data_IF_158130682816
#
_entry.id   IF_158130682816
#
_cell.length_a   1.000
_cell.length_b   1.000
_cell.length_c   1.000
_cell.angle_alpha   90.00
_cell.angle_beta   90.00
_cell.angle_gamma   90.00
#
_symmetry.space_group_name_H-M   'P 1'
#
loop_
_entity.id
_entity.type
_entity.pdbx_description
1 polymer ?
#
# COMPACT_ATOMS: atom_id res chain seq x y z
N UNK A 1 19.50 2.19 2.34
CA UNK A 1 18.55 3.32 1.63
C UNK A 1 18.74 2.38 0.18
N UNK A 2 17.46 1.69 0.04
CA UNK A 2 17.41 1.25 -1.50
C UNK A 2 16.42 2.85 -1.58
N UNK A 3 17.11 3.07 -3.02
CA UNK A 3 16.48 3.88 -4.22
C UNK A 3 15.77 2.93 -5.34
N UNK A 4 14.78 3.00 -5.47
CA UNK A 4 14.22 2.53 -6.31
C UNK A 4 13.82 3.44 -7.44
N UNK A 5 14.81 3.28 -8.47
CA UNK A 5 14.84 3.68 -9.60
C UNK A 5 13.54 3.06 -10.44
N UNK A 6 12.38 4.36 -10.90
CA UNK A 6 11.91 3.83 -11.96
C UNK A 6 12.00 4.18 -12.76
N UNK A 7 12.13 2.99 -14.05
CA UNK A 7 12.11 3.45 -15.55
C UNK A 7 11.34 3.97 -16.41
N UNK A 8 11.22 4.47 -17.29
CA UNK A 8 10.04 5.02 -18.12
C UNK A 8 9.15 3.75 -18.72
N UNK A 9 7.94 3.79 -18.18
CA UNK A 9 7.23 2.70 -19.37
C UNK A 9 6.85 2.77 -20.77
N UNK A 10 6.66 1.54 -21.47
CA UNK A 10 6.68 1.31 -22.97
C UNK A 10 5.17 2.02 -23.53
N UNK A 11 5.80 2.97 -24.43
CA UNK A 11 4.28 3.45 -24.80
C UNK A 11 3.82 3.15 -25.95
N UNK A 12 3.26 2.91 -27.00
CA UNK A 12 2.87 2.77 -28.27
C UNK A 12 3.79 3.11 -29.44
N UNK A 13 4.44 4.59 -29.05
CA UNK A 13 5.59 4.68 -30.37
C UNK A 13 6.79 3.97 -29.90
N UNK A 14 7.04 3.62 -28.78
CA UNK A 14 8.39 2.53 -28.56
C UNK A 14 7.83 1.14 -28.94
N UNK A 15 6.33 0.94 -28.75
CA UNK A 15 6.36 -0.89 -29.05
C UNK A 15 6.55 -0.67 -30.10
N UNK A 16 6.07 0.37 -31.72
CA UNK A 16 6.26 0.60 -32.96
C UNK A 16 7.67 0.25 -33.22
N UNK A 17 8.55 0.96 -32.51
CA UNK A 17 10.37 0.87 -32.80
C UNK A 17 10.22 -0.42 -32.58
N UNK A 18 9.99 -0.84 -31.29
CA UNK A 18 10.36 -2.85 -30.91
C UNK A 18 10.06 -3.51 -32.03
N UNK A 19 8.24 -3.41 -32.52
CA UNK A 19 7.71 -4.37 -33.50
C UNK A 19 8.30 -4.43 -35.10
N UNK A 20 8.77 -3.20 -35.03
CA UNK A 20 9.97 -2.98 -36.41
C UNK A 20 11.10 -3.64 -36.38
N UNK A 21 11.54 -3.32 -35.34
CA UNK A 21 13.35 -3.96 -35.39
C UNK A 21 13.06 -6.07 -35.02
N UNK A 22 12.00 -6.36 -34.28
CA UNK A 22 12.05 -7.63 -33.95
C UNK A 22 11.53 -8.54 -35.15
N UNK A 23 10.41 -8.26 -35.11
CA UNK A 23 9.61 -8.89 -36.42
C UNK A 23 9.23 -8.18 -37.51
N UNK A 24 9.54 -7.28 -38.12
CA UNK A 24 9.91 -6.26 -39.29
C UNK A 24 8.57 -5.90 -39.88
N UNK A 25 7.80 -5.47 -38.72
CA UNK A 25 6.63 -4.87 -38.83
C UNK A 25 6.23 -3.64 -38.48
N UNK A 26 5.45 -2.98 -39.50
CA UNK A 26 5.12 -1.30 -39.60
C UNK A 26 3.59 -1.47 -38.93
N UNK A 27 2.87 -2.29 -39.56
CA UNK A 27 1.44 -2.28 -38.77
C UNK A 27 1.02 -4.21 -38.81
N UNK A 28 -0.17 -4.15 -37.94
CA UNK A 28 -0.66 -5.26 -37.58
C UNK A 28 -1.91 -5.00 -37.01
N UNK A 29 -3.17 -6.09 -37.60
CA UNK A 29 -4.54 -5.67 -36.79
C UNK A 29 -4.66 -5.60 -35.46
N UNK A 30 -3.40 -6.56 -34.65
CA UNK A 30 -3.37 -6.91 -33.21
C UNK A 30 -2.64 -5.21 -32.53
N UNK A 31 -2.29 -4.75 -33.12
CA UNK A 31 -1.58 -3.10 -32.31
C UNK A 31 -2.71 -2.62 -32.08
N UNK A 32 -4.12 -2.26 -32.64
CA UNK A 32 -4.67 -1.47 -31.89
C UNK A 32 -5.01 -1.99 -30.61
N UNK A 33 -5.15 -3.50 -30.36
CA UNK A 33 -4.78 -3.70 -29.04
C UNK A 33 -4.25 -4.09 -28.30
N UNK A 34 -3.03 -4.21 -28.48
CA UNK A 34 -1.83 -3.59 -27.92
C UNK A 34 -1.42 -1.95 -27.05
N UNK A 35 -2.04 -1.29 -28.44
CA UNK A 35 -1.85 -0.14 -27.62
C UNK A 35 -2.92 0.84 -26.78
N UNK A 36 -3.97 -0.04 -26.48
CA UNK A 36 -5.23 0.57 -25.42
C UNK A 36 -4.62 -0.40 -24.16
N UNK A 37 -3.89 -1.66 -24.54
CA UNK A 37 -3.56 -2.20 -23.26
C UNK A 37 -2.36 -1.92 -22.89
N UNK A 38 -1.32 -0.93 -23.36
CA UNK A 38 -0.05 -0.36 -23.12
C UNK A 38 -0.53 0.75 -22.19
N UNK A 39 -2.00 1.61 -22.58
CA UNK A 39 -2.28 2.85 -22.00
C UNK A 39 -2.78 2.60 -20.75
N UNK A 40 -3.23 1.43 -20.69
CA UNK A 40 -3.45 0.80 -19.16
C UNK A 40 -2.84 -0.02 -18.15
N UNK A 41 -1.55 -0.11 -18.66
CA UNK A 41 -0.77 -1.19 -17.89
C UNK A 41 0.25 -0.85 -17.74
N UNK A 42 1.41 -0.63 -17.13
CA UNK A 42 2.52 -0.45 -17.08
C UNK A 42 3.81 -1.28 -16.89
N UNK A 43 4.36 -1.66 -18.58
CA UNK A 43 5.25 -2.70 -18.63
C UNK A 43 6.25 -1.98 -19.35
N UNK A 44 7.72 -2.20 -18.31
CA UNK A 44 8.83 -1.61 -19.17
C UNK A 44 9.70 -1.97 -20.78
N UNK A 45 10.52 -1.45 -21.62
CA UNK A 45 10.36 -1.53 -23.01
C UNK A 45 11.27 -2.66 -22.73
N UNK A 46 11.72 -3.13 -21.58
CA UNK A 46 12.64 -4.48 -21.73
C UNK A 46 11.61 -6.00 -21.21
N UNK A 47 10.88 -6.02 -20.94
CA UNK A 47 9.62 -6.79 -20.57
C UNK A 47 8.72 -6.94 -22.24
N UNK A 48 8.53 -5.69 -22.88
CA UNK A 48 7.74 -5.75 -24.02
C UNK A 48 8.78 -6.48 -25.25
N UNK A 49 9.96 -5.62 -25.32
CA UNK A 49 10.91 -6.51 -25.96
C UNK A 49 11.36 -8.08 -25.86
N UNK A 50 11.09 -8.93 -24.57
CA UNK A 50 10.93 -10.14 -24.31
C UNK A 50 9.79 -11.10 -25.17
N UNK A 51 8.73 -10.26 -24.98
CA UNK A 51 7.90 -10.86 -25.56
C UNK A 51 7.50 -10.96 -27.59
N UNK A 52 8.44 -9.59 -28.10
CA UNK A 52 8.64 -9.76 -29.27
C UNK A 52 9.82 -10.64 -29.57
N UNK A 53 10.54 -10.95 -28.90
CA UNK A 53 11.17 -11.82 -29.55
C UNK A 53 10.50 -12.98 -30.07
N UNK A 54 10.96 -13.45 -31.23
CA UNK A 54 11.10 -15.27 -31.60
C UNK A 54 11.48 -16.41 -30.77
N UNK A 55 10.12 -17.22 -30.08
CA UNK A 55 10.88 -18.43 -29.26
C UNK A 55 11.23 -19.60 -29.78
N UNK A 56 10.87 -19.65 -31.44
CA UNK A 56 10.95 -20.52 -32.42
C UNK A 56 10.81 -20.00 -33.59
N UNK A 57 11.29 -20.73 -34.71
CA UNK A 57 11.56 -20.31 -36.31
C UNK A 57 10.52 -21.59 -36.55
N UNK A 58 9.85 -22.19 -35.90
CA UNK A 58 8.96 -22.96 -36.72
C UNK A 58 7.43 -22.85 -36.68
N UNK A 59 7.37 -21.63 -36.70
CA UNK A 59 5.24 -20.77 -36.85
C UNK A 59 5.29 -20.59 -38.32
N UNK A 60 4.30 -21.00 -38.64
CA UNK A 60 3.85 -20.35 -40.12
C UNK A 60 3.85 -18.47 -39.89
N UNK A 61 3.81 -18.01 -39.00
CA UNK A 61 3.31 -16.46 -39.05
C UNK A 61 4.45 -16.44 -37.57
N UNK A 62 5.52 -16.31 -36.79
CA UNK A 62 6.33 -15.81 -35.87
C UNK A 62 5.95 -14.59 -35.21
N UNK A 63 5.61 -13.59 -36.34
CA UNK A 63 5.30 -12.11 -36.06
C UNK A 63 3.71 -11.94 -34.99
N UNK A 64 2.66 -12.77 -35.63
CA UNK A 64 1.40 -12.58 -35.11
C UNK A 64 1.29 -13.60 -33.66
N UNK A 65 2.22 -14.40 -33.21
CA UNK A 65 2.49 -15.41 -32.03
C UNK A 65 3.33 -14.07 -30.82
N UNK A 66 4.22 -13.87 -31.69
CA UNK A 66 4.87 -12.81 -30.86
C UNK A 66 4.04 -11.64 -30.51
N UNK A 67 2.99 -11.43 -30.63
CA UNK A 67 2.27 -10.17 -30.71
C UNK A 67 1.05 -10.62 -30.03
N UNK A 68 0.61 -11.59 -30.22
CA UNK A 68 -0.33 -12.61 -29.19
C UNK A 68 0.10 -12.56 -27.53
N UNK A 69 1.46 -13.15 -27.64
CA UNK A 69 2.15 -13.56 -26.49
C UNK A 69 2.24 -11.79 -25.40
N UNK A 70 2.70 -10.86 -26.38
CA UNK A 70 2.67 -9.66 -25.49
C UNK A 70 1.33 -8.69 -25.24
N UNK A 71 0.16 -9.72 -25.88
CA UNK A 71 -0.93 -9.04 -25.19
C UNK A 71 -1.28 -10.03 -24.25
N UNK A 72 -1.26 -11.34 -24.11
CA UNK A 72 -1.33 -12.21 -23.00
C UNK A 72 -0.57 -11.80 -21.93
N UNK A 73 0.43 -11.41 -21.89
CA UNK A 73 1.24 -10.60 -20.89
C UNK A 73 1.26 -9.31 -20.19
N UNK A 74 0.20 -8.72 -21.25
CA UNK A 74 0.22 -6.99 -20.76
C UNK A 74 -1.21 -7.62 -19.99
N UNK A 75 -2.51 -8.67 -20.69
CA UNK A 75 -3.56 -8.58 -19.71
C UNK A 75 -2.98 -9.11 -18.41
N UNK A 76 -2.51 -10.30 -18.45
CA UNK A 76 -1.94 -10.43 -16.77
C UNK A 76 -1.17 -9.30 -16.02
N UNK A 77 -0.42 -8.68 -16.70
CA UNK A 77 0.17 -7.36 -15.49
C UNK A 77 -0.85 -6.31 -14.99
N UNK A 78 -1.82 -6.33 -16.00
CA UNK A 78 -3.43 -5.76 -15.48
C UNK A 78 -3.91 -5.84 -14.58
N UNK A 79 -4.33 -7.41 -14.61
CA UNK A 79 -4.72 -8.37 -13.34
C UNK A 79 -3.89 -8.43 -12.13
N UNK A 80 -2.84 -8.32 -12.33
CA UNK A 80 -1.45 -8.35 -11.25
C UNK A 80 -2.00 -6.84 -10.51
N UNK A 81 -1.84 -5.96 -11.32
CA UNK A 81 -2.10 -4.92 -10.94
C UNK A 81 -2.81 -4.36 -9.63
N UNK A 82 -4.45 -4.73 -10.58
CA UNK A 82 -5.59 -4.40 -9.48
C UNK A 82 -5.29 -5.05 -8.60
N UNK A 83 -5.24 -6.62 -8.42
CA UNK A 83 -5.10 -7.35 -7.27
C UNK A 83 -3.59 -7.08 -6.27
N UNK A 84 -2.71 -6.24 -6.80
CA UNK A 84 -1.70 -5.54 -5.84
C UNK A 84 -2.60 -4.33 -5.29
N UNK A 85 -3.20 -3.42 -6.00
CA UNK A 85 -3.64 -2.46 -5.18
C UNK A 85 -5.08 -2.53 -4.59
N UNK A 86 -5.72 -3.46 -4.70
CA UNK A 86 -6.83 -4.21 -4.01
C UNK A 86 -6.42 -4.69 -2.58
N UNK A 87 -5.18 -5.65 -2.32
CA UNK A 87 -4.64 -5.87 -1.34
C UNK A 87 -3.76 -5.03 -0.75
N UNK A 88 -3.19 -3.74 -1.23
CA UNK A 88 -2.18 -2.88 -0.49
C UNK A 88 -3.76 -1.87 0.37
N UNK A 89 -4.67 -1.91 -0.55
CA UNK A 89 -6.17 -0.81 -0.03
C UNK A 89 -6.22 -1.38 1.25
N UNK A 90 -6.78 -2.64 1.15
CA UNK A 90 -6.91 -2.98 2.29
C UNK A 90 -6.32 -3.68 3.56
N UNK A 91 -4.52 -3.80 3.60
CA UNK A 91 -3.76 -3.71 4.23
C UNK A 91 -3.54 -2.33 5.32
N UNK A 92 -3.73 -1.30 4.06
CA UNK A 92 -3.79 0.06 4.73
C UNK A 92 -4.94 0.46 5.20
N UNK A 93 -6.28 -0.08 5.31
CA UNK A 93 -7.24 0.04 6.11
C UNK A 93 -7.23 -0.41 7.46
N UNK A 94 -6.66 -1.66 7.28
CA UNK A 94 -6.30 -2.75 8.34
C UNK A 94 -5.65 -1.91 9.79
N UNK A 95 -4.53 -1.52 9.14
CA UNK A 95 -3.13 -0.66 9.94
C UNK A 95 -4.07 0.45 10.16
N UNK A 96 -4.88 1.17 9.63
CA UNK A 96 -5.56 3.01 9.79
C UNK A 96 -6.07 2.22 10.90
N UNK A 97 -7.28 1.13 11.12
CA UNK A 97 -8.14 0.54 12.18
C UNK A 97 -7.41 0.57 13.55
N UNK A 98 -6.09 -0.22 13.71
CA UNK A 98 -5.50 -1.07 14.58
C UNK A 98 -4.72 0.27 15.23
N UNK A 99 -4.08 1.72 14.64
CA UNK A 99 -3.40 2.68 14.96
C UNK A 99 -4.73 3.35 15.71
N UNK A 100 -6.06 3.76 15.53
CA UNK A 100 -6.67 4.09 15.70
C UNK A 100 -7.74 3.45 17.13
N UNK A 101 -7.31 1.99 17.32
CA UNK A 101 -7.62 1.30 18.56
C UNK A 101 -6.75 1.70 19.81
N UNK A 102 -5.52 1.52 19.22
CA UNK A 102 -4.64 1.83 20.35
C UNK A 102 -4.48 3.16 20.65
N UNK A 103 -5.48 4.42 20.13
CA UNK A 103 -5.07 6.01 20.32
C UNK A 103 -6.27 5.96 21.56
N UNK A 104 -7.51 5.03 21.35
CA UNK A 104 -8.75 5.07 22.36
C UNK A 104 -8.64 4.33 22.97
N UNK A 105 -7.62 3.06 23.20
CA UNK A 105 -7.15 2.41 24.28
C UNK A 105 -6.34 3.35 25.66
N UNK A 106 -5.66 4.09 25.36
CA UNK A 106 -4.81 5.26 25.94
C UNK A 106 -5.67 6.09 26.36
N UNK A 107 -6.10 6.71 25.80
CA UNK A 107 -7.09 8.19 26.53
C UNK A 107 -7.56 7.39 27.28
N UNK A 108 -8.66 6.05 27.73
CA UNK A 108 -9.53 5.57 28.41
C UNK A 108 -8.55 5.46 29.62
N UNK A 109 -7.11 4.94 29.40
CA UNK A 109 -6.78 4.18 30.65
C UNK A 109 -6.40 5.54 31.49
N UNK A 110 -5.46 7.01 30.53
CA UNK A 110 -5.36 8.16 31.13
C UNK A 110 -6.74 8.54 31.92
N UNK A 111 -7.96 8.65 31.23
CA UNK A 111 -8.99 8.86 32.35
C UNK A 111 -9.86 8.36 33.73
N UNK A 112 -9.31 7.01 33.58
CA UNK A 112 -9.33 6.54 34.40
C UNK A 112 -8.29 6.79 35.48
N UNK A 113 -7.00 6.76 35.28
CA UNK A 113 -6.15 6.73 36.50
C UNK A 113 -6.31 8.48 37.02
N UNK A 114 -6.84 9.56 36.54
CA UNK A 114 -7.17 10.59 36.84
C UNK A 114 -8.45 10.41 38.08
N UNK A 115 -9.24 10.10 37.74
CA UNK A 115 -10.48 10.15 38.37
C UNK A 115 -10.06 9.09 39.66
N UNK A 116 -9.57 8.40 39.94
CA UNK A 116 -8.74 7.48 41.49
C UNK A 116 -8.09 8.25 42.27
N UNK A 117 -6.95 9.12 41.44
CA UNK A 117 -6.15 9.79 42.43
C UNK A 117 -6.89 11.03 43.51
N UNK A 118 -8.78 11.43 43.04
CA UNK A 118 -9.48 12.11 43.65
C UNK A 118 -10.31 11.69 44.35
N UNK A 119 -10.37 10.41 44.47
CA UNK A 119 -11.39 9.89 45.32
C UNK A 119 -10.93 9.36 46.51
N UNK A 120 -9.21 9.46 46.61
CA UNK A 120 -8.69 9.28 48.26
C UNK A 120 -7.92 10.23 48.65
N UNK A 121 -8.26 11.54 47.76
CA UNK A 121 -7.93 12.50 48.47
C UNK A 121 -9.22 13.20 48.98
N UNK A 122 -10.41 12.53 48.94
CA UNK A 122 -11.65 13.36 49.87
C UNK A 122 -11.78 12.34 51.39
N UNK A 123 -11.33 10.77 51.13
CA UNK A 123 -12.09 10.41 52.52
C UNK A 123 -10.99 10.99 53.68
N UNK A 124 -9.89 11.97 53.44
CA UNK A 124 -8.44 12.25 54.57
C UNK A 124 -9.24 13.48 54.84
N UNK A 125 -10.44 13.82 54.81
CA UNK A 125 -10.43 14.93 55.71
C UNK A 125 -11.71 15.25 56.70
N UNK A 126 -12.20 13.79 56.80
CA UNK A 126 -13.24 13.51 58.07
C UNK A 126 -12.65 13.29 59.37
N UNK A 127 -11.47 12.89 59.32
CA UNK A 127 -11.18 12.04 60.50
C UNK A 127 -10.22 13.13 61.64
N UNK A 128 -9.83 14.62 61.03
CA UNK A 128 -9.54 15.47 62.14
C UNK A 128 -10.95 16.67 62.72
N UNK A 129 -11.40 16.02 63.16
CA UNK A 129 -12.77 16.83 63.78
C UNK A 129 -13.01 15.97 65.67
N UNK A 130 -12.50 15.25 66.41
CA UNK A 130 -12.47 14.78 67.47
C UNK A 130 -10.88 14.15 67.97
N UNK A 131 -10.57 15.01 69.07
CA UNK A 131 -9.47 14.69 69.84
C UNK A 131 -9.57 15.83 70.71
N UNK A 132 -9.79 15.60 71.77
CA UNK A 132 -10.00 16.89 73.15
C UNK A 132 -8.67 16.50 73.92
N UNK A 133 -7.80 17.33 74.03
CA UNK A 133 -7.15 17.40 75.38
C UNK A 133 -6.91 18.92 76.22
N UNK A 134 -7.74 19.06 77.45
CA UNK A 134 -7.34 18.95 78.95
C UNK A 134 -5.92 19.77 79.00
N UNK A 135 -6.67 20.30 80.31
CA UNK A 135 -5.71 21.78 81.09
C UNK A 135 -4.29 20.84 81.71
N UNK A 136 -3.65 22.06 82.21
CA UNK A 136 -2.87 21.63 83.26
C UNK A 136 -2.00 23.46 83.82
N UNK A 137 -1.96 23.76 84.46
CA UNK A 137 -1.65 25.05 85.39
C UNK A 137 -0.33 25.53 85.32
N UNK A 138 0.20 26.88 85.18
CA UNK A 138 1.34 27.29 85.72
C UNK A 138 1.31 28.87 86.44
N UNK A 139 1.51 28.55 88.08
CA UNK A 139 1.64 29.33 88.97
C UNK A 139 3.15 29.69 88.44
N UNK A 140 3.57 30.93 88.81
CA UNK A 140 3.50 32.22 90.06
C UNK A 140 2.97 33.26 89.77
#
# INVERSE_FOLDING_TARGET
>A
MDKHIELSYCCFEAFKVLAKNYLDLDSHHLFASIRRLLEETNMTPADVAENLMPKSISTDDPGTACLENLIQALETAKEEARVKAEKEAKEKEEEEERLKGEKEGKEKEATAGEVKEKEMSGEKRKERESGVAVKENGVV
#
